data_IF_070867629411
#
_entry.id   IF_070867629411
#
_cell.length_a   1.000
_cell.length_b   1.000
_cell.length_c   1.000
_cell.angle_alpha   90.00
_cell.angle_beta   90.00
_cell.angle_gamma   90.00
#
_symmetry.space_group_name_H-M   'P 1'
#
loop_
_entity.id
_entity.type
_entity.pdbx_description
1 polymer ?
#
# COMPACT_ATOMS: atom_id res chain seq x y z
N UNK A 1 -54.92 61.46 -31.60
CA UNK A 1 -55.03 60.54 -30.59
C UNK A 1 -54.16 59.35 -30.17
N UNK A 2 -53.38 59.23 -29.65
CA UNK A 2 -51.91 58.99 -29.76
C UNK A 2 -51.74 57.65 -28.54
N UNK A 3 -52.15 56.39 -28.67
CA UNK A 3 -52.48 55.45 -27.92
C UNK A 3 -51.05 54.93 -27.38
N UNK A 4 -50.51 55.02 -25.82
CA UNK A 4 -49.22 54.35 -25.65
C UNK A 4 -49.25 53.07 -24.58
N UNK A 5 -48.95 52.20 -25.49
CA UNK A 5 -49.13 50.46 -24.44
C UNK A 5 -48.10 50.51 -23.85
N UNK A 6 -48.49 50.49 -22.56
CA UNK A 6 -47.44 50.11 -21.82
C UNK A 6 -46.57 48.67 -21.95
N UNK A 7 -45.93 48.17 -22.17
CA UNK A 7 -45.23 46.56 -22.00
C UNK A 7 -44.54 46.26 -20.76
N UNK A 8 -45.45 45.77 -19.86
CA UNK A 8 -44.86 45.13 -18.43
C UNK A 8 -44.46 44.44 -18.84
N UNK A 9 -43.07 44.50 -18.53
CA UNK A 9 -41.96 43.16 -18.55
C UNK A 9 -41.83 42.49 -17.39
N UNK A 10 -42.20 41.34 -17.27
CA UNK A 10 -42.46 40.27 -16.25
C UNK A 10 -40.86 39.22 -16.27
N UNK A 11 -40.29 39.92 -15.33
CA UNK A 11 -38.65 39.62 -14.76
C UNK A 11 -39.07 37.98 -14.42
N UNK A 12 -38.94 36.97 -14.76
CA UNK A 12 -39.14 35.27 -14.20
C UNK A 12 -37.62 35.17 -13.73
N UNK A 13 -37.47 35.54 -11.83
CA UNK A 13 -36.68 35.07 -11.31
C UNK A 13 -36.06 33.55 -11.28
N UNK A 14 -35.91 32.99 -12.21
CA UNK A 14 -35.46 31.79 -12.04
C UNK A 14 -34.89 31.35 -10.80
N UNK A 15 -35.57 30.67 -9.99
CA UNK A 15 -34.85 30.17 -8.50
C UNK A 15 -34.14 28.81 -8.64
N UNK A 16 -32.85 28.88 -9.33
CA UNK A 16 -32.41 27.22 -8.97
C UNK A 16 -32.63 26.61 -8.08
N UNK A 17 -33.51 25.95 -7.66
CA UNK A 17 -33.76 25.09 -6.90
C UNK A 17 -32.89 23.81 -7.25
N UNK A 18 -31.49 23.63 -6.61
CA UNK A 18 -30.82 22.18 -6.94
C UNK A 18 -32.10 21.32 -6.41
N UNK A 19 -32.75 20.68 -7.45
CA UNK A 19 -33.14 19.87 -6.56
C UNK A 19 -32.64 18.51 -6.37
N UNK A 20 -32.07 18.18 -5.11
CA UNK A 20 -31.56 17.26 -4.62
C UNK A 20 -32.21 15.97 -5.23
N UNK A 21 -31.32 14.97 -6.00
CA UNK A 21 -31.55 13.54 -6.39
C UNK A 21 -32.98 12.69 -5.40
N UNK A 22 -34.37 12.01 -5.92
CA UNK A 22 -35.07 11.86 -5.25
C UNK A 22 -34.42 10.49 -4.21
N UNK A 23 -34.51 10.36 -2.83
CA UNK A 23 -34.17 9.52 -2.26
C UNK A 23 -32.66 9.33 -1.60
N UNK A 24 -31.80 10.73 -1.54
CA UNK A 24 -30.68 11.04 -1.37
C UNK A 24 -30.61 11.47 0.33
N UNK A 25 -31.60 12.33 0.47
CA UNK A 25 -31.77 12.83 1.89
C UNK A 25 -33.03 13.48 2.01
N UNK A 26 -33.99 13.21 3.18
CA UNK A 26 -35.37 13.38 3.47
C UNK A 26 -35.42 13.69 4.92
N UNK A 27 -36.29 14.71 5.20
CA UNK A 27 -36.19 15.24 6.39
C UNK A 27 -37.86 15.59 6.50
N UNK A 28 -38.52 15.62 8.04
CA UNK A 28 -39.60 16.03 8.25
C UNK A 28 -39.85 17.36 9.30
N UNK A 29 -38.56 17.55 9.36
CA UNK A 29 -38.27 19.06 10.06
C UNK A 29 -39.05 20.28 9.90
N UNK A 30 -40.23 20.55 10.25
CA UNK A 30 -40.98 21.46 10.12
C UNK A 30 -40.42 23.41 10.06
N UNK A 31 -39.15 23.63 11.16
CA UNK A 31 -38.42 24.49 11.55
C UNK A 31 -37.49 25.32 10.77
N UNK A 32 -37.24 26.21 10.50
CA UNK A 32 -36.32 27.29 9.56
C UNK A 32 -35.46 27.47 9.89
N UNK A 33 -34.81 26.59 11.05
CA UNK A 33 -33.61 26.10 11.73
C UNK A 33 -33.60 24.86 11.95
N UNK A 34 -32.79 23.70 11.56
CA UNK A 34 -32.18 22.86 11.25
C UNK A 34 -31.34 22.20 12.26
N UNK A 35 -31.22 21.07 12.88
CA UNK A 35 -29.93 21.03 13.96
C UNK A 35 -28.92 19.80 12.93
N UNK A 36 -28.49 20.47 11.85
CA UNK A 36 -27.74 19.90 10.89
C UNK A 36 -26.84 21.54 10.29
N UNK A 37 -25.55 21.86 9.68
CA UNK A 37 -24.87 22.46 9.24
C UNK A 37 -25.21 22.82 7.82
N UNK A 38 -25.24 21.45 6.76
CA UNK A 38 -25.46 22.02 5.83
C UNK A 38 -25.79 20.47 5.27
N UNK A 39 -26.13 19.99 3.72
CA UNK A 39 -26.61 18.47 3.25
C UNK A 39 -25.54 18.55 2.11
N UNK A 40 -24.58 18.92 2.17
CA UNK A 40 -23.40 18.17 0.90
C UNK A 40 -23.15 17.11 1.43
N UNK A 41 -23.40 16.11 1.11
CA UNK A 41 -23.30 14.85 1.41
C UNK A 41 -22.13 14.27 0.14
N UNK A 42 -21.30 13.33 0.89
CA UNK A 42 -19.45 13.06 0.27
C UNK A 42 -20.31 11.44 -0.66
N UNK A 43 -21.06 11.42 -1.72
CA UNK A 43 -21.67 10.87 -2.26
C UNK A 43 -21.36 10.38 -3.70
N UNK A 44 -20.05 10.82 -4.37
CA UNK A 44 -19.69 11.12 -5.65
C UNK A 44 -19.27 9.34 -5.71
N UNK A 45 -20.16 8.98 -7.24
CA UNK A 45 -20.21 7.76 -7.80
C UNK A 45 -18.47 7.10 -7.70
N UNK A 46 -17.75 7.84 -7.90
CA UNK A 46 -16.30 7.22 -8.56
C UNK A 46 -15.14 7.83 -7.27
N UNK A 47 -16.11 7.77 -6.01
CA UNK A 47 -15.05 7.83 -4.94
C UNK A 47 -15.00 6.67 -4.64
N UNK A 48 -13.71 5.88 -4.16
CA UNK A 48 -13.76 4.59 -3.38
C UNK A 48 -12.56 4.53 -2.96
N UNK A 49 -12.58 3.83 -2.15
CA UNK A 49 -11.54 3.51 -0.99
C UNK A 49 -10.72 2.04 -1.35
N UNK A 50 -9.56 2.09 -0.86
CA UNK A 50 -8.64 0.68 -1.37
C UNK A 50 -7.51 0.71 0.51
N UNK A 51 -6.99 -0.24 1.19
CA UNK A 51 -6.09 -0.26 1.85
C UNK A 51 -4.82 -1.06 1.31
N UNK A 52 -3.59 -0.41 2.33
CA UNK A 52 -2.46 -1.18 2.34
C UNK A 52 -1.89 -1.76 3.45
N UNK A 53 -1.77 -3.01 3.28
CA UNK A 53 -0.36 -3.41 4.14
C UNK A 53 0.88 -3.75 3.74
N UNK A 54 1.33 -4.04 4.84
CA UNK A 54 3.00 -3.93 4.42
C UNK A 54 3.88 -5.18 5.67
N UNK A 55 5.11 -5.69 4.97
CA UNK A 55 6.21 -6.66 6.16
C UNK A 55 5.16 -7.35 7.05
N UNK A 56 4.81 -8.56 6.94
CA UNK A 56 4.28 -9.82 7.53
C UNK A 56 5.80 -10.07 8.63
N UNK A 57 6.63 -10.49 7.85
CA UNK A 57 7.54 -11.48 7.45
C UNK A 57 8.88 -9.93 8.28
N UNK A 58 10.27 -11.24 8.23
CA UNK A 58 11.13 -10.24 9.04
C UNK A 58 11.01 -10.86 10.66
N UNK A 59 11.00 -11.90 10.93
CA UNK A 59 10.12 -11.91 12.75
C UNK A 59 8.89 -12.20 12.26
N UNK A 60 8.22 -12.80 11.97
CA UNK A 60 6.73 -12.77 11.74
C UNK A 60 5.82 -13.24 13.24
N UNK A 61 5.48 -12.21 13.30
CA UNK A 61 4.39 -12.69 14.44
C UNK A 61 2.67 -12.84 13.63
N UNK A 62 2.79 -14.22 13.32
CA UNK A 62 1.53 -14.26 12.33
C UNK A 62 -0.10 -14.03 12.64
N UNK A 63 -0.34 -13.83 13.80
CA UNK A 63 -1.52 -13.84 14.33
C UNK A 63 -2.18 -12.42 14.19
N UNK A 64 -1.21 -11.51 13.90
CA UNK A 64 -1.25 -9.58 13.69
C UNK A 64 -1.73 -9.76 12.45
N UNK A 65 -1.72 -10.42 11.57
CA UNK A 65 -1.81 -10.24 10.01
C UNK A 65 -2.79 -11.17 9.97
N UNK A 66 -3.89 -11.98 10.95
CA UNK A 66 -4.81 -12.30 10.86
C UNK A 66 -5.77 -11.57 11.25
N UNK A 67 -5.29 -10.61 12.69
CA UNK A 67 -6.16 -9.46 13.33
C UNK A 67 -6.67 -8.30 11.98
N UNK A 68 -5.52 -8.49 11.44
CA UNK A 68 -5.45 -7.02 10.43
C UNK A 68 -6.43 -7.22 9.25
N UNK A 69 -6.70 -8.99 8.37
CA UNK A 69 -7.44 -8.77 7.82
C UNK A 69 -9.03 -8.82 8.45
N UNK A 70 -9.46 -9.47 9.51
CA UNK A 70 -10.39 -9.31 9.87
C UNK A 70 -11.05 -7.59 9.83
N UNK A 71 -9.89 -6.66 10.57
CA UNK A 71 -9.98 -4.96 10.83
C UNK A 71 -10.32 -4.61 9.32
N UNK A 72 -9.48 -4.66 8.43
CA UNK A 72 -9.69 -4.68 7.02
C UNK A 72 -11.90 -4.98 6.53
N UNK A 73 -11.77 -6.41 7.07
CA UNK A 73 -13.02 -7.01 7.04
C UNK A 73 -14.21 -5.99 7.40
N UNK A 74 -13.73 -5.15 8.46
CA UNK A 74 -14.79 -4.00 9.07
C UNK A 74 -14.84 -3.27 8.61
N UNK A 75 -14.06 -2.58 7.98
CA UNK A 75 -13.20 -1.18 7.03
C UNK A 75 -13.99 -1.31 5.73
N UNK A 76 -14.16 -2.17 5.01
CA UNK A 76 -14.73 -2.66 3.64
C UNK A 76 -13.92 -1.48 3.12
N UNK A 77 -12.89 -1.81 2.81
CA UNK A 77 -11.92 -1.27 1.37
C UNK A 77 -12.80 -2.10 -0.15
N UNK A 78 -12.39 -1.40 -1.06
CA UNK A 78 -12.93 -1.81 -2.47
C UNK A 78 -11.63 -2.42 -3.08
N UNK A 79 -10.75 -2.49 -2.74
CA UNK A 79 -9.94 -3.80 -2.78
C UNK A 79 -8.79 -3.68 -2.11
N UNK A 80 -7.29 -4.27 -1.80
CA UNK A 80 -6.40 -4.10 -0.69
C UNK A 80 -5.27 -4.59 -1.98
N UNK A 81 -4.00 -3.67 -1.41
CA UNK A 81 -3.16 -3.79 -2.04
C UNK A 81 -1.82 -3.96 -1.20
N UNK A 82 -0.70 -4.54 -1.59
CA UNK A 82 0.62 -4.74 0.13
C UNK A 82 2.12 -3.72 -0.55
N UNK A 83 2.81 -4.48 0.16
CA UNK A 83 4.37 -3.39 -0.47
C UNK A 83 4.97 -4.43 0.08
N UNK A 84 5.24 -6.01 -0.27
CA UNK A 84 5.74 -7.24 -0.23
C UNK A 84 6.21 -7.53 1.15
N UNK A 85 6.81 -8.51 1.10
CA UNK A 85 7.24 -9.54 2.59
C UNK A 85 6.15 -10.11 3.30
N UNK A 86 5.50 -10.96 2.57
CA UNK A 86 4.52 -11.84 2.76
C UNK A 86 4.47 -12.97 3.34
N UNK A 87 5.97 -13.32 3.19
CA UNK A 87 6.30 -14.75 3.90
C UNK A 87 7.77 -14.60 4.27
N UNK A 88 8.77 -15.78 5.02
CA UNK A 88 9.71 -15.71 5.33
C UNK A 88 10.79 -15.63 4.49
N UNK A 89 10.32 -16.36 3.78
CA UNK A 89 11.79 -16.88 2.94
C UNK A 89 13.00 -17.70 3.01
N UNK A 90 14.14 -17.65 2.14
CA UNK A 90 14.97 -17.99 2.68
C UNK A 90 15.39 -19.43 2.87
N UNK A 91 14.33 -20.14 2.14
CA UNK A 91 14.41 -21.47 2.13
C UNK A 91 15.01 -22.50 0.78
N UNK A 92 15.78 -23.45 1.32
CA UNK A 92 16.75 -24.14 0.07
C UNK A 92 15.26 -25.27 -0.43
N UNK A 93 14.00 -25.55 0.05
CA UNK A 93 13.36 -26.51 -0.12
C UNK A 93 12.02 -26.48 -0.65
N UNK A 94 11.70 -26.68 -1.58
CA UNK A 94 10.39 -25.99 -2.61
C UNK A 94 9.00 -26.59 -1.37
N UNK A 95 9.28 -27.37 -1.15
CA UNK A 95 8.11 -27.95 0.17
C UNK A 95 8.16 -27.12 1.38
N UNK A 96 9.25 -26.27 1.71
CA UNK A 96 9.02 -25.06 2.97
C UNK A 96 8.41 -24.07 2.20
N UNK A 97 8.68 -23.63 1.07
CA UNK A 97 8.23 -22.40 0.51
C UNK A 97 6.81 -22.37 -0.06
N UNK A 98 6.17 -23.55 -0.64
CA UNK A 98 4.89 -23.81 -0.45
C UNK A 98 4.01 -23.83 0.68
N UNK A 99 4.73 -24.21 2.07
CA UNK A 99 3.74 -24.47 3.32
C UNK A 99 3.59 -23.15 4.00
N UNK A 100 5.03 -22.29 3.74
CA UNK A 100 4.63 -20.75 4.24
C UNK A 100 3.50 -19.83 3.13
N UNK A 101 3.46 -20.04 1.94
CA UNK A 101 2.82 -19.08 0.99
C UNK A 101 1.25 -20.04 1.35
N UNK A 102 0.78 -21.51 1.49
CA UNK A 102 -0.32 -21.74 2.29
C UNK A 102 -0.96 -21.53 3.23
N UNK A 103 0.03 -21.15 4.28
CA UNK A 103 -0.33 -20.43 5.55
C UNK A 103 -0.94 -18.94 5.20
N UNK A 104 -0.24 -18.36 4.37
CA UNK A 104 -0.54 -16.92 4.22
C UNK A 104 -1.71 -16.63 3.32
N UNK A 105 -1.62 -17.63 2.22
CA UNK A 105 -3.34 -17.39 1.66
C UNK A 105 -4.10 -17.85 2.38
N UNK A 106 -4.04 -18.73 3.14
CA UNK A 106 -5.58 -19.39 3.95
C UNK A 106 -5.73 -18.50 4.90
N UNK A 107 -4.41 -17.47 5.56
CA UNK A 107 -5.04 -16.10 6.28
C UNK A 107 -5.69 -15.08 5.36
N UNK A 108 -5.46 -14.81 4.06
CA UNK A 108 -5.63 -13.62 3.34
C UNK A 108 -6.78 -14.27 2.41
N UNK A 109 -7.23 -15.60 2.53
CA UNK A 109 -8.45 -15.88 1.90
C UNK A 109 -9.48 -15.59 2.66
N UNK A 110 -9.46 -14.65 4.01
CA UNK A 110 -10.43 -14.67 4.99
C UNK A 110 -10.85 -12.77 4.58
N UNK A 111 -9.80 -12.33 4.14
CA UNK A 111 -10.74 -10.77 3.56
C UNK A 111 -11.53 -10.90 2.12
N UNK A 112 -12.80 -10.23 2.26
CA UNK A 112 -13.88 -9.65 1.42
C UNK A 112 -13.45 -9.66 0.09
N UNK A 113 -12.78 -8.43 0.42
CA UNK A 113 -12.10 -7.39 -0.90
C UNK A 113 -11.11 -8.29 -1.05
N UNK A 114 -10.51 -8.10 -2.68
CA UNK A 114 -9.56 -8.85 -3.44
C UNK A 114 -8.36 -8.17 -2.91
N UNK A 115 -7.27 -9.02 -2.87
CA UNK A 115 -6.11 -8.54 -2.06
C UNK A 115 -5.01 -8.64 -3.70
N UNK A 116 -4.12 -7.74 -3.89
CA UNK A 116 -3.43 -7.84 -5.49
C UNK A 116 -1.82 -7.57 -4.55
N UNK A 117 -1.25 -9.09 -5.29
CA UNK A 117 0.27 -9.35 -4.20
C UNK A 117 1.55 -8.22 -4.88
N UNK A 118 2.22 -7.88 -3.99
CA UNK A 118 3.54 -8.21 -4.54
C UNK A 118 4.68 -8.42 -3.93
N UNK A 119 5.77 -8.73 -4.12
CA UNK A 119 6.74 -9.43 -3.80
C UNK A 119 7.47 -8.54 -3.01
N UNK A 120 8.18 -8.71 -1.77
CA UNK A 120 9.59 -8.11 -1.26
C UNK A 120 10.67 -8.68 -1.60
N UNK A 121 11.87 -8.78 -0.68
CA UNK A 121 12.92 -9.20 -1.12
C UNK A 121 12.77 -10.61 0.04
N UNK A 122 11.89 -10.74 1.13
CA UNK A 122 11.57 -12.02 1.34
C UNK A 122 10.83 -13.32 0.67
N UNK A 123 10.03 -12.58 -0.77
CA UNK A 123 9.29 -13.18 -1.01
C UNK A 123 10.36 -13.67 -2.52
N UNK A 124 11.39 -12.79 -3.23
CA UNK A 124 11.77 -12.90 -4.70
C UNK A 124 13.46 -13.02 -4.55
N UNK A 125 14.02 -13.03 -3.01
CA UNK A 125 15.06 -13.40 -3.31
C UNK A 125 15.77 -14.50 -3.82
N UNK A 126 16.53 -15.16 -4.66
CA UNK A 126 16.67 -16.13 -5.29
C UNK A 126 15.76 -17.16 -6.18
N UNK A 127 16.30 -17.95 -6.98
CA UNK A 127 16.09 -18.63 -8.06
C UNK A 127 14.60 -19.20 -7.51
N UNK A 128 14.59 -19.99 -6.64
CA UNK A 128 13.82 -21.00 -6.27
C UNK A 128 12.51 -19.87 -5.75
N UNK A 129 12.94 -18.97 -5.03
CA UNK A 129 11.51 -18.05 -4.66
C UNK A 129 11.17 -17.65 -5.73
N UNK A 130 11.31 -17.10 -7.17
CA UNK A 130 11.13 -16.59 -8.13
C UNK A 130 10.06 -17.39 -8.96
N UNK A 131 10.39 -18.61 -8.75
CA UNK A 131 9.84 -20.00 -9.73
C UNK A 131 8.59 -20.39 -9.03
N UNK A 132 8.57 -20.51 -7.22
CA UNK A 132 7.32 -20.81 -6.58
C UNK A 132 6.76 -19.19 -7.05
N UNK A 133 7.13 -17.83 -6.53
CA UNK A 133 6.30 -16.77 -6.97
C UNK A 133 5.73 -16.90 -8.15
N UNK A 134 6.34 -17.25 -9.15
CA UNK A 134 6.28 -17.23 -10.79
C UNK A 134 4.77 -18.53 -10.71
N UNK A 135 5.01 -19.87 -10.53
CA UNK A 135 3.53 -20.73 -10.27
C UNK A 135 2.71 -20.57 -9.43
N UNK A 136 2.56 -19.62 -8.53
CA UNK A 136 1.71 -19.38 -7.29
C UNK A 136 0.72 -18.28 -7.71
N UNK A 137 1.34 -17.02 -8.22
CA UNK A 137 1.35 -15.49 -7.94
C UNK A 137 0.96 -14.99 -9.40
N UNK A 138 1.91 -15.62 -10.31
CA UNK A 138 2.20 -15.00 -11.75
C UNK A 138 3.36 -14.30 -12.04
N UNK A 139 2.77 -13.17 -12.88
CA UNK A 139 4.40 -12.07 -12.72
C UNK A 139 4.85 -11.53 -11.58
N UNK A 140 5.90 -10.85 -11.36
CA UNK A 140 6.35 -10.39 -10.65
C UNK A 140 6.43 -8.84 -10.54
N UNK A 141 6.04 -8.39 -11.87
CA UNK A 141 5.47 -6.97 -11.57
C UNK A 141 4.25 -7.05 -12.51
N UNK A 142 3.80 -5.81 -12.63
CA UNK A 142 2.16 -5.49 -13.74
C UNK A 142 1.46 -4.06 -13.00
N UNK A 143 0.39 -3.76 -13.64
CA UNK A 143 -0.41 -2.74 -13.41
C UNK A 143 -1.81 -3.73 -14.32
N UNK A 144 -2.34 -2.54 -12.87
CA UNK A 144 -4.14 -2.79 -12.99
C UNK A 144 -4.71 -1.39 -13.34
N UNK A 145 -5.69 -1.10 -13.54
CA UNK A 145 -6.65 0.30 -13.83
C UNK A 145 -7.83 -0.37 -12.92
N UNK A 146 -8.03 0.42 -11.86
CA UNK A 146 -9.14 0.29 -10.95
C UNK A 146 -10.42 1.77 -11.37
N UNK A 147 -10.91 1.80 -11.81
CA UNK A 147 -11.88 3.35 -12.18
C UNK A 147 -10.73 4.01 -13.11
N UNK A 148 -10.65 4.91 -13.20
CA UNK A 148 -9.50 5.55 -13.52
C UNK A 148 -8.65 5.98 -12.66
N UNK A 149 -8.34 5.37 -11.44
CA UNK A 149 -6.87 5.35 -10.96
C UNK A 149 -6.24 3.55 -11.68
N UNK A 150 -4.43 4.23 -11.94
CA UNK A 150 -4.05 3.02 -12.38
C UNK A 150 -2.74 2.94 -10.94
N UNK A 151 -2.49 1.15 -10.83
CA UNK A 151 -1.87 0.48 -9.73
C UNK A 151 -0.50 0.26 -11.10
N UNK A 152 0.78 0.94 -10.46
CA UNK A 152 1.93 -0.11 -10.77
C UNK A 152 2.32 -0.75 -9.56
N UNK A 153 2.55 -1.83 -10.43
CA UNK A 153 3.14 -2.87 -9.24
C UNK A 153 4.74 -3.49 -9.42
N UNK A 154 5.66 -3.05 -8.52
CA UNK A 154 7.19 -2.73 -9.27
C UNK A 154 7.76 -4.06 -8.31
N UNK A 155 8.32 -4.95 -9.47
CA UNK A 155 9.61 -6.12 -8.46
C UNK A 155 10.84 -4.76 -8.15
N UNK A 156 11.10 -4.84 -7.24
CA UNK A 156 12.60 -3.92 -6.67
C UNK A 156 13.52 -5.14 -6.52
N UNK A 157 13.39 -6.16 -6.64
CA UNK A 157 14.66 -7.67 -7.09
C UNK A 157 14.89 -7.96 -7.83
N UNK A 158 14.98 -7.18 -9.03
CA UNK A 158 14.39 -6.95 -10.47
C UNK A 158 15.93 -7.17 -10.52
N UNK A 159 16.84 -7.97 -10.53
CA UNK A 159 18.67 -8.03 -10.59
C UNK A 159 18.73 -9.09 -11.58
N UNK A 160 19.87 -8.66 -11.83
CA UNK A 160 20.24 -9.96 -13.32
C UNK A 160 20.57 -11.14 -12.64
N UNK A 161 20.43 -12.34 -13.19
CA UNK A 161 20.72 -13.89 -12.98
C UNK A 161 21.87 -13.99 -11.94
N UNK A 162 22.67 -13.41 -12.03
CA UNK A 162 24.36 -13.99 -11.20
C UNK A 162 24.10 -13.14 -10.30
N UNK A 163 23.83 -11.54 -10.86
CA UNK A 163 23.98 -10.92 -9.45
C UNK A 163 22.63 -11.38 -8.48
N UNK A 164 21.94 -11.29 -9.05
CA UNK A 164 20.52 -12.28 -7.24
C UNK A 164 20.87 -13.77 -7.07
N UNK A 165 21.76 -13.92 -7.79
CA UNK A 165 22.93 -15.53 -6.86
C UNK A 165 23.72 -15.02 -6.30
N UNK A 166 24.65 -14.32 -6.05
CA UNK A 166 25.03 -13.76 -5.36
C UNK A 166 24.59 -13.07 -4.03
N UNK A 167 23.54 -11.85 -4.18
CA UNK A 167 23.02 -11.61 -3.69
C UNK A 167 22.39 -12.63 -2.22
N UNK A 168 21.63 -13.82 -2.53
CA UNK A 168 21.12 -15.04 -1.91
C UNK A 168 22.50 -15.54 -1.34
N UNK A 169 23.48 -15.72 -1.68
CA UNK A 169 24.32 -16.56 -1.44
C UNK A 169 25.18 -15.76 0.22
N UNK A 170 25.16 -14.34 -0.18
CA UNK A 170 25.40 -13.65 0.67
C UNK A 170 24.33 -13.15 1.77
N UNK A 171 23.08 -13.54 1.46
CA UNK A 171 21.85 -13.23 2.65
C UNK A 171 21.85 -14.42 3.22
N UNK A 172 22.10 -15.70 2.93
CA UNK A 172 21.96 -17.01 3.62
C UNK A 172 23.26 -17.09 4.52
N UNK A 173 24.42 -16.86 4.33
CA UNK A 173 25.19 -16.90 5.43
C UNK A 173 25.28 -15.69 6.21
N UNK A 174 24.47 -14.58 6.16
CA UNK A 174 24.17 -13.29 7.04
C UNK A 174 23.28 -13.98 7.84
N UNK A 175 21.82 -14.54 7.60
CA UNK A 175 21.04 -14.78 8.43
C UNK A 175 21.18 -16.12 9.16
N UNK A 176 22.73 -17.17 8.31
CA UNK A 176 23.04 -18.04 9.82
C UNK A 176 23.50 -17.18 10.52
N UNK A 177 24.34 -16.61 10.37
CA UNK A 177 25.76 -15.66 11.34
C UNK A 177 24.53 -14.56 12.50
N UNK A 178 23.61 -13.82 12.29
CA UNK A 178 22.27 -13.48 13.01
C UNK A 178 21.85 -14.42 13.45
N UNK A 179 21.15 -15.57 13.39
CA UNK A 179 21.10 -16.41 13.85
C UNK A 179 21.76 -17.04 15.14
N UNK A 180 22.77 -17.02 14.77
CA UNK A 180 24.23 -17.72 15.98
C UNK A 180 24.90 -16.70 16.62
N UNK A 181 25.24 -15.91 16.02
CA UNK A 181 26.20 -14.86 17.07
C UNK A 181 25.06 -13.40 16.77
N UNK A 182 24.19 -13.04 16.32
CA UNK A 182 23.25 -11.72 16.82
C UNK A 182 23.35 -11.00 15.73
N UNK A 183 22.49 -9.74 16.12
CA UNK A 183 22.92 -8.44 15.16
C UNK A 183 23.73 -7.58 14.92
N UNK A 184 24.74 -7.52 16.02
CA UNK A 184 26.21 -7.45 16.23
C UNK A 184 27.16 -7.84 14.85
N UNK A 185 27.31 -9.13 15.03
CA UNK A 185 28.18 -10.28 14.04
C UNK A 185 27.31 -9.94 12.70
N UNK A 186 25.87 -9.88 12.14
CA UNK A 186 25.64 -9.72 10.89
C UNK A 186 25.68 -8.24 10.35
N UNK A 187 26.17 -7.21 11.21
CA UNK A 187 26.49 -6.02 10.67
C UNK A 187 27.59 -5.87 9.99
N UNK A 188 28.49 -7.57 10.35
CA UNK A 188 29.37 -7.16 10.22
C UNK A 188 29.78 -7.77 8.50
N UNK A 189 28.80 -8.28 8.12
CA UNK A 189 28.67 -9.44 6.81
C UNK A 189 28.65 -8.76 5.58
N UNK A 190 28.94 -9.50 4.82
CA UNK A 190 29.53 -8.42 3.43
C UNK A 190 27.64 -8.33 2.59
N UNK A 191 26.69 -9.03 3.21
CA UNK A 191 25.53 -8.46 2.82
C UNK A 191 25.20 -7.61 3.20
N UNK A 192 25.28 -7.15 4.36
CA UNK A 192 24.99 -6.31 5.54
C UNK A 192 25.38 -4.73 5.13
N UNK A 193 26.58 -4.86 3.91
CA UNK A 193 27.16 -3.79 3.31
C UNK A 193 26.58 -3.43 1.50
N UNK A 194 25.86 -4.23 1.68
CA UNK A 194 25.89 -4.70 -0.22
C UNK A 194 24.72 -3.85 -0.26
N UNK A 195 24.12 -2.70 -1.16
CA UNK A 195 23.33 -1.41 -1.57
C UNK A 195 22.20 -2.00 -1.71
N UNK A 196 21.68 -3.69 -2.26
CA UNK A 196 20.50 -4.14 -2.21
C UNK A 196 20.17 -4.48 -0.97
N UNK A 197 20.69 -4.36 0.05
CA UNK A 197 19.87 -5.16 1.41
C UNK A 197 19.31 -3.46 2.24
N UNK A 198 18.93 -2.47 1.21
CA UNK A 198 18.68 -1.42 1.44
C UNK A 198 17.90 -0.63 0.96
N UNK A 199 17.89 -0.40 -0.96
CA UNK A 199 18.07 -0.06 -1.90
C UNK A 199 17.33 -1.08 -3.06
N UNK A 200 16.19 -0.61 -3.71
CA UNK A 200 15.91 -1.90 -5.03
C UNK A 200 16.60 -1.69 -6.48
N UNK A 201 16.29 -2.58 -7.00
CA UNK A 201 17.09 -2.22 -8.21
C UNK A 201 15.49 -2.64 -9.78
N UNK A 202 15.57 -1.69 -10.41
CA UNK A 202 14.80 -1.85 -11.69
C UNK A 202 15.45 -2.31 -12.80
N UNK A 203 14.88 -3.44 -13.44
CA UNK A 203 15.78 -4.15 -14.56
C UNK A 203 15.36 -2.84 -15.85
N UNK A 204 16.17 -3.17 -17.06
CA UNK A 204 16.04 -2.77 -18.15
C UNK A 204 14.32 -2.61 -18.81
N UNK A 205 14.19 -3.95 -18.73
CA UNK A 205 12.81 -4.66 -19.30
C UNK A 205 11.42 -4.30 -18.64
N UNK A 206 11.63 -4.28 -17.59
CA UNK A 206 10.52 -3.63 -16.32
C UNK A 206 10.22 -2.31 -16.79
N UNK A 207 11.26 -1.52 -16.95
CA UNK A 207 11.59 0.45 -17.26
C UNK A 207 11.09 0.59 -18.13
N UNK A 208 10.99 -0.47 -19.17
CA UNK A 208 10.64 -0.24 -20.44
C UNK A 208 9.50 -0.57 -20.71
N UNK A 209 9.02 -1.88 -20.06
CA UNK A 209 7.27 -1.82 -20.20
C UNK A 209 6.24 -0.69 -18.96
N UNK A 210 6.92 -0.39 -18.00
CA UNK A 210 6.09 0.69 -16.80
C UNK A 210 6.36 2.36 -18.00
N UNK A 211 7.15 2.35 -18.63
CA UNK A 211 6.99 3.61 -19.58
C UNK A 211 6.51 3.48 -20.49
N UNK A 212 5.65 2.40 -21.17
CA UNK A 212 4.80 2.14 -22.23
C UNK A 212 3.50 2.04 -21.67
N UNK A 213 2.92 1.49 -20.35
CA UNK A 213 2.29 1.54 -19.10
C UNK A 213 1.69 2.89 -19.39
N UNK A 214 2.38 3.56 -18.27
CA UNK A 214 2.23 5.45 -18.08
C UNK A 214 2.02 6.15 -19.02
N UNK A 215 2.61 5.71 -20.55
CA UNK A 215 2.77 6.25 -21.48
C UNK A 215 1.04 6.47 -22.11
N UNK A 216 0.70 4.77 -22.35
CA UNK A 216 -0.89 4.40 -22.87
C UNK A 216 -1.99 4.75 -21.41
N UNK A 217 -1.85 5.39 -20.06
CA UNK A 217 -2.69 5.45 -19.75
C UNK A 217 -2.76 7.01 -19.02
N UNK A 218 -2.48 7.89 -19.75
CA UNK A 218 -1.86 9.11 -19.29
C UNK A 218 -3.71 10.37 -19.47
N UNK A 219 -4.37 9.24 -19.45
CA UNK A 219 -6.21 9.65 -18.94
C UNK A 219 -6.41 9.58 -17.64
N UNK A 220 -5.06 8.93 -16.68
CA UNK A 220 -6.28 8.41 -15.14
C UNK A 220 -5.92 9.82 -14.77
N UNK A 221 -6.73 9.92 -13.33
CA UNK A 221 -6.05 11.17 -12.47
C UNK A 221 -5.33 10.75 -11.39
N UNK A 222 -4.80 9.66 -10.91
CA UNK A 222 -3.85 9.46 -10.31
C UNK A 222 -3.24 8.14 -10.21
N UNK A 223 -2.06 8.10 -10.11
CA UNK A 223 -1.36 6.92 -10.44
C UNK A 223 -0.62 6.56 -8.92
N UNK A 224 -1.07 5.21 -8.55
CA UNK A 224 -0.37 4.38 -7.30
C UNK A 224 1.26 3.74 -7.72
N UNK A 225 1.92 4.20 -7.11
CA UNK A 225 3.22 3.49 -7.26
C UNK A 225 3.89 2.37 -5.99
N UNK A 226 3.42 1.05 -6.30
CA UNK A 226 3.96 0.03 -4.85
C UNK A 226 5.19 -0.34 -5.50
N UNK A 227 6.05 -0.38 -4.51
CA UNK A 227 7.50 -1.01 -4.52
C UNK A 227 7.65 -1.32 -3.24
N UNK A 228 8.45 -2.39 -2.82
CA UNK A 228 9.22 -2.63 -1.56
C UNK A 228 10.45 -1.89 -1.37
N UNK A 229 11.61 -2.19 -1.76
CA UNK A 229 12.86 -0.88 -1.09
C UNK A 229 12.86 0.27 -2.28
N UNK A 230 13.11 0.96 -1.47
CA UNK A 230 13.40 2.61 -2.34
C UNK A 230 14.35 2.41 -3.22
N UNK A 231 13.77 1.83 -4.77
CA UNK A 231 15.00 2.06 -5.47
C UNK A 231 15.30 3.57 -5.81
N UNK A 232 14.91 4.45 -5.52
CA UNK A 232 16.13 5.77 -5.59
C UNK A 232 17.17 6.29 -4.43
N UNK A 233 17.40 4.99 -3.37
CA UNK A 233 18.47 5.38 -2.71
C UNK A 233 19.71 4.52 -3.08
N UNK A 234 19.92 3.87 -4.37
CA UNK A 234 20.83 2.77 -5.04
C UNK A 234 21.15 4.24 -6.01
N UNK A 235 22.46 4.34 -5.77
CA UNK A 235 23.53 5.10 -6.09
C UNK A 235 22.90 5.16 -7.93
N UNK A 236 23.36 4.39 -8.53
CA UNK A 236 22.89 3.92 -9.89
C UNK A 236 21.60 3.53 -10.45
N UNK A 237 20.65 3.42 -9.52
CA UNK A 237 20.00 2.97 -10.14
C UNK A 237 18.92 4.56 -10.90
N UNK A 238 18.73 4.25 -12.15
CA UNK A 238 18.22 5.30 -12.84
C UNK A 238 17.05 4.94 -13.71
N UNK A 239 16.98 3.67 -13.78
CA UNK A 239 15.49 2.90 -14.20
C UNK A 239 14.29 4.01 -13.45
N UNK A 240 14.30 3.85 -11.96
CA UNK A 240 12.74 4.18 -10.94
C UNK A 240 13.05 5.94 -11.60
N UNK A 241 14.53 6.77 -11.48
CA UNK A 241 14.26 7.77 -11.84
C UNK A 241 13.93 8.03 -13.10
N UNK A 242 14.32 6.97 -14.43
CA UNK A 242 13.03 7.64 -15.14
C UNK A 242 11.71 7.12 -15.63
N UNK A 243 11.40 6.60 -14.93
CA UNK A 243 9.99 5.93 -14.37
C UNK A 243 9.09 7.40 -13.88
N UNK A 244 9.55 8.41 -12.90
CA UNK A 244 9.59 9.56 -12.28
C UNK A 244 9.38 10.42 -13.44
N UNK A 245 9.86 10.83 -14.46
CA UNK A 245 10.38 11.45 -15.19
C UNK A 245 9.04 11.17 -16.15
N UNK A 246 8.87 10.13 -16.66
CA UNK A 246 7.55 9.87 -17.13
C UNK A 246 6.37 9.96 -17.22
N UNK A 247 6.08 10.41 -16.16
CA UNK A 247 4.86 10.79 -15.55
C UNK A 247 4.84 12.53 -15.89
N UNK A 248 5.82 13.30 -16.27
CA UNK A 248 5.49 14.81 -16.50
C UNK A 248 4.90 15.37 -14.94
N UNK A 249 3.66 16.46 -15.03
CA UNK A 249 2.86 17.13 -14.05
C UNK A 249 1.86 16.03 -13.52
N UNK A 250 1.62 14.93 -13.84
CA UNK A 250 0.55 13.77 -13.80
C UNK A 250 0.95 13.42 -12.12
N UNK A 251 0.00 13.31 -11.53
CA UNK A 251 -0.20 13.01 -10.15
C UNK A 251 0.06 11.51 -9.62
N UNK A 252 1.20 11.27 -9.06
CA UNK A 252 1.20 9.97 -8.79
C UNK A 252 1.77 10.00 -6.76
N UNK A 253 1.55 8.90 -6.29
CA UNK A 253 1.43 8.61 -4.87
C UNK A 253 3.03 7.22 -4.89
N UNK A 254 3.78 7.51 -4.00
CA UNK A 254 5.19 6.12 -4.19
C UNK A 254 4.12 5.55 -2.47
N UNK A 255 4.15 4.23 -2.28
CA UNK A 255 4.09 3.32 -1.29
C UNK A 255 5.21 2.56 -1.18
N UNK A 256 5.49 1.98 -0.16
CA UNK A 256 7.14 1.32 -0.19
C UNK A 256 7.13 0.95 1.25
N UNK A 257 8.54 -0.21 1.80
CA UNK A 257 8.25 -1.04 3.00
C UNK A 257 9.25 -1.28 3.49
N UNK A 258 9.79 -2.29 3.50
CA UNK A 258 11.09 -2.88 4.02
C UNK A 258 11.78 -2.69 5.33
N UNK A 259 11.72 -1.36 5.66
CA UNK A 259 12.33 -1.23 6.68
C UNK A 259 11.78 -0.97 8.13
N UNK A 260 10.49 -1.79 8.12
CA UNK A 260 9.37 -1.70 9.59
C UNK A 260 9.54 -0.64 9.95
N UNK A 261 9.94 0.64 9.59
CA UNK A 261 10.06 1.86 10.04
C UNK A 261 8.86 3.01 9.39
N UNK A 262 7.44 3.36 9.68
CA UNK A 262 7.02 4.36 9.16
C UNK A 262 7.95 5.88 8.67
N UNK A 263 7.64 6.49 7.83
CA UNK A 263 8.41 7.14 7.20
C UNK A 263 7.68 8.13 6.02
N UNK A 264 7.32 9.29 6.09
CA UNK A 264 6.64 10.07 5.12
C UNK A 264 7.96 10.62 4.37
N UNK A 265 8.45 11.03 3.16
CA UNK A 265 8.76 12.40 2.13
C UNK A 265 8.39 12.50 1.46
N UNK A 266 8.73 13.72 0.83
CA UNK A 266 8.48 14.39 -0.38
C UNK A 266 9.57 14.15 -1.60
N UNK A 267 9.31 13.67 -2.65
CA UNK A 267 9.73 13.86 -3.66
C UNK A 267 9.33 14.32 -5.19
N UNK A 268 10.06 15.49 -5.53
CA UNK A 268 9.34 15.88 -6.64
C UNK A 268 8.16 16.48 -6.80
N UNK A 269 7.59 17.04 -5.39
CA UNK A 269 6.57 17.41 -4.85
C UNK A 269 5.19 16.25 -5.14
N UNK A 270 5.53 15.16 -5.17
CA UNK A 270 5.16 13.54 -5.17
C UNK A 270 5.22 13.05 -3.10
N UNK A 271 4.33 12.60 -3.14
CA UNK A 271 4.40 11.45 -1.40
C UNK A 271 4.91 10.13 -1.92
N UNK A 272 6.04 10.25 -0.97
CA UNK A 272 6.44 8.91 -0.77
C UNK A 272 6.04 8.05 0.61
N UNK A 273 5.64 6.88 0.91
CA UNK A 273 4.81 6.72 2.11
C UNK A 273 5.37 5.61 2.49
N UNK A 274 6.84 5.12 3.56
CA UNK A 274 7.31 3.92 3.60
C UNK A 274 6.05 3.25 4.94
N UNK A 275 5.23 2.09 4.85
CA UNK A 275 5.08 1.25 5.84
C UNK A 275 6.02 0.79 6.67
N UNK A 276 5.46 0.93 8.29
CA UNK A 276 6.28 -0.35 9.30
C UNK A 276 5.67 -1.55 8.69
N UNK A 277 4.88 -1.81 9.83
CA UNK A 277 4.48 -3.66 9.43
C UNK A 277 3.38 -3.82 9.51
N UNK A 278 2.83 -5.10 9.11
CA UNK A 278 1.57 -5.53 9.57
C UNK A 278 1.91 -6.72 10.23
N UNK A 279 2.94 -7.05 11.03
CA UNK A 279 3.10 -8.33 11.72
C UNK A 279 4.83 -8.24 12.16
N UNK A 280 5.35 -8.27 11.32
CA UNK A 280 6.71 -8.37 10.76
C UNK A 280 7.11 -7.68 12.28
N UNK A 281 8.88 -7.87 12.54
CA UNK A 281 9.72 -7.46 13.30
C UNK A 281 9.60 -6.19 13.75
N UNK A 282 9.53 -5.57 14.40
CA UNK A 282 9.48 -3.90 14.93
C UNK A 282 10.97 -3.17 15.55
N UNK A 283 11.72 -2.44 14.69
CA UNK A 283 12.54 -1.59 15.09
C UNK A 283 12.44 -0.39 15.82
N UNK A 284 11.92 -0.22 16.52
CA UNK A 284 11.24 1.21 17.90
C UNK A 284 12.83 2.25 18.19
N UNK A 285 13.42 1.36 18.06
CA UNK A 285 14.87 2.36 18.09
C UNK A 285 15.30 3.03 16.65
N UNK A 286 15.00 2.56 15.36
CA UNK A 286 15.25 3.65 14.21
C UNK A 286 14.24 4.12 13.89
N UNK A 287 13.18 4.35 14.46
CA UNK A 287 12.21 5.37 14.34
C UNK A 287 10.30 4.94 14.70
N UNK A 288 9.91 5.17 13.81
CA UNK A 288 8.31 5.01 14.57
C UNK A 288 8.07 3.47 13.43
N UNK A 289 8.03 2.32 14.79
CA UNK A 289 7.39 1.12 14.31
C UNK A 289 6.36 1.17 14.71
N UNK A 290 5.38 0.00 14.12
CA UNK A 290 4.19 -0.31 14.51
C UNK A 290 3.12 -0.88 13.80
N UNK A 291 2.35 -1.93 14.28
CA UNK A 291 1.46 -2.13 13.65
C UNK A 291 0.27 -1.97 12.82
N UNK A 292 0.10 -1.86 11.65
CA UNK A 292 -0.44 -0.76 11.00
C UNK A 292 -1.41 -1.05 9.77
N UNK A 293 -2.29 -0.67 9.32
CA UNK A 293 -2.88 -0.23 8.01
C UNK A 293 -2.88 1.08 7.31
N UNK A 294 -3.10 1.69 6.25
CA UNK A 294 -3.08 2.24 5.19
C UNK A 294 -4.38 2.74 4.88
N UNK A 295 -5.04 3.33 4.45
CA UNK A 295 -6.48 3.67 3.75
C UNK A 295 -6.84 4.73 3.17
N UNK A 296 -6.72 4.47 1.52
CA UNK A 296 -6.37 5.26 0.85
C UNK A 296 -8.60 5.73 0.51
N UNK A 297 -8.51 6.90 0.31
CA UNK A 297 -9.90 7.54 -0.33
C UNK A 297 -9.65 8.69 -1.48
N UNK A 298 -9.65 8.01 -2.73
CA UNK A 298 -9.80 8.75 -4.30
C UNK A 298 -11.11 9.73 -4.98
N UNK A 299 -10.76 10.84 -4.68
CA UNK A 299 -12.45 11.07 -5.08
C UNK A 299 -11.86 12.38 -6.20
N UNK A 300 -12.94 13.13 -6.59
CA UNK A 300 -12.39 14.38 -7.63
C UNK A 300 -12.01 15.30 -7.02
N UNK A 301 -11.52 15.41 -5.81
CA UNK A 301 -10.79 16.65 -4.96
C UNK A 301 -9.75 16.00 -5.11
N UNK A 302 -9.15 15.00 -5.15
CA UNK A 302 -7.92 14.03 -4.76
C UNK A 302 -7.54 12.69 -4.33
N UNK A 303 -6.40 12.55 -3.29
CA UNK A 303 -6.54 11.40 -2.32
C UNK A 303 -5.98 11.46 -1.07
N UNK A 304 -7.14 11.35 -0.13
CA UNK A 304 -6.87 11.12 1.60
C UNK A 304 -6.11 10.02 1.58
N UNK A 305 -5.21 9.91 2.66
CA UNK A 305 -4.54 8.69 3.30
C UNK A 305 -4.57 8.77 4.92
N UNK A 306 -4.92 7.93 5.63
CA UNK A 306 -5.09 7.87 6.67
C UNK A 306 -4.37 6.54 6.86
N UNK A 307 -3.33 6.65 8.04
CA UNK A 307 -2.72 5.97 8.63
C UNK A 307 -3.23 5.06 9.84
N UNK A 308 -3.78 3.71 10.28
CA UNK A 308 -4.53 3.62 11.06
C UNK A 308 -4.19 2.07 11.77
N UNK A 309 -3.85 2.62 13.14
CA UNK A 309 -3.08 1.50 13.90
C UNK A 309 -4.25 0.06 14.36
N UNK A 310 -3.85 -0.92 14.36
CA UNK A 310 -4.58 -2.12 14.03
C UNK A 310 -5.14 -2.25 16.00
N UNK A 311 -3.90 -1.69 16.81
CA UNK A 311 -4.72 -1.66 18.27
C UNK A 311 -5.50 -0.75 18.17
N UNK A 312 -6.53 0.45 17.35
CA UNK A 312 -6.98 1.33 17.73
C UNK A 312 -8.27 1.05 16.83
N UNK A 313 -8.49 -0.23 15.78
CA UNK A 313 -9.45 -0.43 15.50
C UNK A 313 -10.39 -1.56 16.05
N UNK A 314 -11.56 -1.45 16.83
CA UNK A 314 -12.46 -2.22 17.45
C UNK A 314 -13.78 -2.52 16.67
N UNK A 315 -14.52 -3.59 16.93
CA UNK A 315 -15.60 -4.24 16.50
C UNK A 315 -16.79 -3.66 17.26
N UNK A 316 -17.71 -4.33 17.21
CA UNK A 316 -19.56 -3.48 17.65
C UNK A 316 -19.05 -3.86 19.31
N UNK A 317 -18.66 -4.84 19.83
CA UNK A 317 -18.41 -5.29 21.34
C UNK A 317 -17.01 -4.50 21.65
N UNK A 318 -16.38 -3.67 21.32
CA UNK A 318 -15.64 -2.97 21.87
C UNK A 318 -14.06 -3.25 21.91
N UNK A 319 -13.84 -4.77 21.04
CA UNK A 319 -12.83 -5.66 21.18
C UNK A 319 -12.19 -5.34 19.66
N UNK A 320 -11.12 -5.66 20.01
CA UNK A 320 -10.00 -6.05 18.85
C UNK A 320 -10.60 -7.77 18.50
N UNK A 321 -10.46 -7.44 17.35
CA UNK A 321 -11.35 -8.77 16.43
C UNK A 321 -10.60 -10.18 16.84
N UNK A 322 -10.77 -11.11 16.58
CA UNK A 322 -9.80 -12.78 16.86
C UNK A 322 -9.26 -12.46 17.25
N UNK A 323 -9.30 -12.20 18.46
CA UNK A 323 -8.46 -12.37 19.97
C UNK A 323 -7.31 -11.16 20.01
N UNK A 324 -7.42 -10.27 19.49
CA UNK A 324 -6.57 -9.21 19.16
C UNK A 324 -6.45 -8.21 20.68
N UNK A 325 -7.34 -8.43 21.40
CA UNK A 325 -6.59 -8.17 22.19
C UNK A 325 -5.71 -9.02 23.60
N UNK A 326 -5.65 -9.33 23.27
CA UNK A 326 -4.38 -10.36 23.76
C UNK A 326 -3.13 -10.18 23.20
N UNK A 327 -2.98 -9.75 22.24
CA UNK A 327 -1.60 -9.53 21.04
C UNK A 327 -1.01 -8.08 21.93
N UNK A 328 0.46 -8.45 21.44
CA UNK A 328 1.12 -6.94 21.90
C UNK A 328 0.87 -6.48 20.19
N UNK A 329 0.85 -5.45 19.98
CA UNK A 329 1.09 -4.82 18.88
C UNK A 329 1.77 -4.12 18.59
N UNK A 330 2.46 -3.61 19.47
CA UNK A 330 4.12 -2.26 19.49
C UNK A 330 4.83 -3.29 20.34
N UNK A 331 6.60 -3.41 20.27
CA UNK A 331 7.07 -3.88 21.26
C UNK A 331 7.40 -2.98 22.35
N UNK A 332 7.64 -3.61 23.69
CA UNK A 332 7.43 -2.83 24.79
C UNK A 332 9.06 -3.02 24.90
N UNK A 333 10.12 -1.90 24.72
CA UNK A 333 11.42 -1.57 25.26
C UNK A 333 11.55 -2.18 26.87
N UNK A 334 11.52 -3.30 27.55
CA UNK A 334 11.54 -3.35 28.46
C UNK A 334 13.20 -2.47 29.35
N UNK A 335 13.10 -1.40 29.19
CA UNK A 335 13.67 -0.42 30.03
C UNK A 335 14.01 0.90 29.78
N UNK A 336 13.31 1.81 29.88
CA UNK A 336 13.28 2.98 30.36
C UNK A 336 13.16 3.43 31.73
#
# INVERSE_FOLDING_TARGET
MRSIIYLVGFMFLLSCTQHDAPGVFQHEVQSSVHPWKHTRFDNAKDKFSFAIFSDLTGGERSEIFKVAVQQLNLLRPELIVNVGDLVEGGQHDPDEWNRQWDSFDLRASKARAPIFYMGGNHDLTGQLARDVWEERNGPRYYHFRYKDVLFLILDTEDNTPERMAEIEQKRLEAVEIYKTDGPEAFAQTEYARMPERTAGTIGDDQAKYFKEVISANSDVRWTFILIHKPAWEKEDEQNFTALEQAFDDRPYTVFYGHTHVYNYQQRHGRDYINLATTGGEQFPAKGKSMDHIMMVTVDNEGVDIANVQLSGILDKTGHIPAGGDSLVFEKIISGQ
#
